data_IF_517822983909
#
_entry.id   IF_517822983909
#
_cell.length_a   1.000
_cell.length_b   1.000
_cell.length_c   1.000
_cell.angle_alpha   90.00
_cell.angle_beta   90.00
_cell.angle_gamma   90.00
#
_symmetry.space_group_name_H-M   'P 1'
#
loop_
_entity.id
_entity.type
_entity.pdbx_description
1 polymer ?
#
# COMPACT_ATOMS: atom_id res chain seq x y z
N UNK A 1 -61.24 -27.09 30.22
CA UNK A 1 -60.63 -25.70 29.52
C UNK A 1 -59.07 -25.91 30.13
N UNK A 2 -58.10 -26.36 29.19
CA UNK A 2 -56.88 -26.21 29.87
C UNK A 2 -56.07 -25.01 30.31
N UNK A 3 -54.63 -25.58 30.98
CA UNK A 3 -54.26 -24.23 31.62
C UNK A 3 -53.89 -23.56 30.68
N UNK A 4 -53.27 -24.13 29.73
CA UNK A 4 -52.97 -22.92 28.41
C UNK A 4 -54.40 -21.81 27.60
N UNK A 5 -55.34 -22.49 27.67
CA UNK A 5 -56.72 -21.58 27.17
C UNK A 5 -57.15 -20.63 28.26
N UNK A 6 -57.14 -21.23 29.58
CA UNK A 6 -57.64 -19.97 30.67
C UNK A 6 -55.80 -18.99 30.95
N UNK A 7 -54.64 -19.57 30.62
CA UNK A 7 -53.75 -18.16 30.30
C UNK A 7 -54.00 -17.68 29.25
N UNK A 8 -54.65 -17.54 27.76
CA UNK A 8 -54.85 -16.80 27.00
C UNK A 8 -56.21 -16.15 26.93
N UNK A 9 -57.16 -16.57 27.83
CA UNK A 9 -58.29 -15.59 28.74
C UNK A 9 -58.01 -14.82 29.72
N UNK A 10 -57.20 -14.82 30.26
CA UNK A 10 -57.13 -14.27 31.24
C UNK A 10 -57.79 -14.17 32.44
N UNK A 11 -58.66 -15.60 32.43
CA UNK A 11 -59.19 -16.18 33.95
C UNK A 11 -58.30 -16.72 34.40
N UNK A 12 -57.70 -16.18 35.73
CA UNK A 12 -57.14 -17.18 36.92
C UNK A 12 -57.94 -17.43 37.94
N UNK A 13 -57.40 -18.18 38.30
CA UNK A 13 -58.16 -18.77 39.84
C UNK A 13 -56.96 -18.86 40.46
N UNK A 14 -56.95 -19.02 42.12
CA UNK A 14 -55.63 -18.97 42.82
C UNK A 14 -54.75 -20.22 42.97
N UNK A 15 -55.44 -21.29 42.14
CA UNK A 15 -54.81 -22.16 42.08
C UNK A 15 -53.99 -22.35 40.91
N UNK A 16 -54.12 -22.04 39.71
CA UNK A 16 -53.53 -21.74 38.53
C UNK A 16 -52.47 -20.43 38.36
N UNK A 17 -51.92 -19.58 39.78
CA UNK A 17 -51.41 -18.64 39.98
C UNK A 17 -50.69 -19.51 40.54
N UNK A 18 -50.38 -20.22 41.41
CA UNK A 18 -49.41 -21.35 42.09
C UNK A 18 -48.62 -22.61 41.25
N UNK A 19 -49.31 -22.53 40.15
CA UNK A 19 -48.62 -23.85 39.16
C UNK A 19 -47.71 -22.60 38.40
N UNK A 20 -48.13 -21.00 37.84
CA UNK A 20 -47.48 -20.65 37.01
C UNK A 20 -46.36 -20.08 38.20
N UNK A 21 -46.37 -19.58 39.09
CA UNK A 21 -45.51 -19.36 40.26
C UNK A 21 -44.16 -20.97 40.28
N UNK A 22 -44.77 -21.77 40.63
CA UNK A 22 -43.94 -23.14 40.44
C UNK A 22 -43.18 -23.05 38.92
N UNK A 23 -43.78 -23.00 38.13
CA UNK A 23 -43.15 -23.27 36.68
C UNK A 23 -42.21 -22.21 36.62
N UNK A 24 -42.59 -21.03 36.91
CA UNK A 24 -41.20 -20.09 37.20
C UNK A 24 -40.21 -20.16 38.14
N UNK A 25 -40.32 -21.13 39.09
CA UNK A 25 -39.58 -21.21 39.94
C UNK A 25 -38.15 -22.75 39.41
N UNK A 26 -38.99 -23.58 38.42
CA UNK A 26 -38.44 -24.54 38.42
C UNK A 26 -37.47 -23.63 36.76
N UNK A 27 -38.00 -22.90 36.05
CA UNK A 27 -37.52 -22.17 35.10
C UNK A 27 -36.04 -21.47 35.49
N UNK A 28 -36.21 -20.59 36.47
CA UNK A 28 -35.31 -20.44 36.99
C UNK A 28 -34.30 -21.02 37.66
N UNK A 29 -34.46 -22.09 38.27
CA UNK A 29 -33.47 -23.29 38.31
C UNK A 29 -32.85 -23.75 37.74
N UNK A 30 -33.29 -24.06 36.38
CA UNK A 30 -32.62 -24.87 35.28
C UNK A 30 -32.08 -23.64 34.18
N UNK A 31 -32.13 -22.07 34.54
CA UNK A 31 -31.26 -21.29 34.12
C UNK A 31 -30.14 -20.89 34.60
N UNK A 32 -30.30 -20.98 36.14
CA UNK A 32 -29.02 -20.86 36.97
C UNK A 32 -28.15 -22.42 37.08
N UNK A 33 -28.73 -23.51 36.86
CA UNK A 33 -27.93 -24.80 36.10
C UNK A 33 -27.44 -24.34 34.77
N UNK A 34 -28.04 -23.99 34.07
CA UNK A 34 -27.29 -23.47 32.39
C UNK A 34 -26.15 -22.38 32.70
N UNK A 35 -26.34 -21.75 33.59
CA UNK A 35 -25.37 -20.48 33.78
C UNK A 35 -24.00 -20.74 34.73
N UNK A 36 -24.86 -21.30 35.53
CA UNK A 36 -23.38 -22.50 36.16
C UNK A 36 -22.46 -22.86 35.29
N UNK A 37 -23.28 -24.04 34.36
CA UNK A 37 -22.33 -24.84 33.42
C UNK A 37 -21.46 -24.17 32.52
N UNK A 38 -22.26 -22.83 32.20
CA UNK A 38 -21.75 -21.88 31.36
C UNK A 38 -20.02 -21.51 31.63
N UNK A 39 -20.04 -21.13 33.01
CA UNK A 39 -19.62 -20.41 33.94
C UNK A 39 -18.29 -21.49 34.57
N UNK A 40 -18.61 -23.07 33.99
CA UNK A 40 -17.78 -23.56 34.00
C UNK A 40 -16.79 -24.17 33.09
N UNK A 41 -17.17 -24.15 31.71
CA UNK A 41 -16.48 -24.27 30.60
C UNK A 41 -15.77 -23.13 30.51
N UNK A 42 -16.36 -21.66 30.42
CA UNK A 42 -15.91 -20.64 29.91
C UNK A 42 -14.76 -20.19 30.24
N UNK A 43 -13.37 -20.76 31.82
CA UNK A 43 -12.37 -21.08 31.45
C UNK A 43 -11.82 -21.81 30.62
N UNK A 44 -11.79 -22.44 30.32
CA UNK A 44 -11.27 -24.00 29.42
C UNK A 44 -11.56 -23.33 28.03
N UNK A 45 -12.42 -22.89 27.43
CA UNK A 45 -12.67 -21.99 25.96
C UNK A 45 -11.94 -20.91 26.04
N UNK A 46 -11.90 -20.52 26.62
CA UNK A 46 -11.30 -18.71 26.96
C UNK A 46 -9.56 -19.03 26.97
N UNK A 47 -8.90 -20.16 27.76
CA UNK A 47 -7.62 -21.06 27.88
C UNK A 47 -7.40 -21.36 26.27
N UNK A 48 -8.08 -22.25 25.50
CA UNK A 48 -7.92 -23.28 24.05
C UNK A 48 -7.76 -21.76 23.40
N UNK A 49 -9.09 -21.19 23.37
CA UNK A 49 -9.19 -19.76 22.15
C UNK A 49 -7.72 -18.80 22.58
N UNK A 50 -7.11 -18.48 23.59
CA UNK A 50 -6.29 -17.57 23.80
C UNK A 50 -4.91 -18.62 23.50
N UNK A 51 -4.51 -20.09 23.84
CA UNK A 51 -3.65 -20.75 23.25
C UNK A 51 -3.42 -21.17 22.04
N UNK A 52 -4.56 -21.13 21.37
CA UNK A 52 -5.03 -21.05 19.56
C UNK A 52 -4.73 -19.61 18.89
N UNK A 53 -4.70 -18.59 19.99
CA UNK A 53 -4.22 -17.19 18.89
C UNK A 53 -2.63 -16.97 19.85
N UNK A 54 -2.13 -17.04 20.56
CA UNK A 54 -1.01 -17.05 20.55
C UNK A 54 -0.10 -17.94 19.72
N UNK A 55 -0.68 -19.20 19.71
CA UNK A 55 -0.01 -19.89 18.44
C UNK A 55 0.02 -19.42 16.94
N UNK A 56 -1.22 -18.77 16.91
CA UNK A 56 -1.45 -18.14 15.68
C UNK A 56 -0.68 -16.70 14.97
N UNK A 57 -0.65 -16.30 16.71
CA UNK A 57 0.18 -14.86 16.60
C UNK A 57 1.99 -15.18 16.43
N UNK A 58 2.55 -16.28 16.81
CA UNK A 58 3.65 -16.80 16.66
C UNK A 58 3.99 -17.51 15.87
N UNK A 59 3.35 -18.30 14.92
CA UNK A 59 3.30 -18.47 13.52
C UNK A 59 3.35 -17.08 12.80
N UNK A 60 2.73 -16.33 12.74
CA UNK A 60 2.70 -15.05 11.83
C UNK A 60 4.22 -14.64 12.08
N UNK A 61 4.15 -14.41 13.47
CA UNK A 61 5.49 -13.34 13.71
C UNK A 61 7.09 -14.55 13.22
N UNK A 62 6.86 -16.02 13.36
CA UNK A 62 7.81 -16.54 12.83
C UNK A 62 8.06 -16.24 11.29
N UNK A 63 6.93 -16.21 10.84
CA UNK A 63 6.50 -16.24 8.98
C UNK A 63 7.49 -14.68 9.14
N UNK A 64 6.81 -13.68 9.27
CA UNK A 64 7.45 -12.16 9.54
C UNK A 64 9.34 -12.29 9.41
N UNK A 65 9.34 -13.22 10.54
CA UNK A 65 11.15 -13.20 11.02
C UNK A 65 11.66 -13.81 9.70
N UNK A 66 11.16 -14.98 9.47
CA UNK A 66 11.55 -15.73 8.44
C UNK A 66 11.63 -15.36 7.20
N UNK A 67 10.45 -14.53 6.72
CA UNK A 67 10.53 -13.07 5.51
C UNK A 67 11.69 -12.01 5.93
N UNK A 68 11.70 -11.99 6.71
CA UNK A 68 12.87 -10.73 7.34
C UNK A 68 14.40 -11.34 7.32
N UNK A 69 14.43 -12.59 7.44
CA UNK A 69 15.52 -13.52 6.89
C UNK A 69 15.93 -13.71 5.44
N UNK A 70 14.39 -14.13 5.05
CA UNK A 70 14.57 -14.50 3.50
C UNK A 70 14.87 -13.19 2.40
N UNK A 71 14.19 -12.23 2.36
CA UNK A 71 14.88 -10.96 2.49
C UNK A 71 16.16 -10.61 2.80
N UNK A 72 17.15 -11.47 2.24
CA UNK A 72 18.39 -11.76 2.48
C UNK A 72 19.43 -9.89 3.09
N UNK A 73 19.90 -9.75 4.01
CA UNK A 73 20.46 -8.60 4.10
C UNK A 73 21.08 -7.72 2.69
N UNK A 74 19.90 -6.88 1.79
CA UNK A 74 20.30 -5.95 1.72
C UNK A 74 20.50 -4.51 2.83
N UNK A 75 21.12 -4.68 3.33
CA UNK A 75 22.08 -3.54 4.19
C UNK A 75 21.54 -2.93 3.13
N UNK A 76 20.88 -1.35 3.61
CA UNK A 76 21.16 -0.17 3.02
C UNK A 76 22.74 0.18 3.15
N UNK A 77 23.37 -0.43 1.85
CA UNK A 77 24.99 0.05 2.19
C UNK A 77 25.44 1.38 1.82
N UNK A 78 24.25 2.51 2.46
CA UNK A 78 24.67 3.55 1.95
C UNK A 78 23.55 4.14 2.87
N UNK A 79 24.49 4.44 4.53
CA UNK A 79 23.92 5.15 5.35
C UNK A 79 24.45 6.67 4.92
N UNK A 80 24.14 7.22 3.54
CA UNK A 80 24.30 8.57 3.21
C UNK A 80 24.25 9.59 4.33
N UNK A 81 25.08 10.50 4.67
CA UNK A 81 24.48 11.63 5.95
C UNK A 81 23.24 12.17 4.79
N UNK A 82 22.14 12.52 5.76
CA UNK A 82 20.58 13.24 4.82
C UNK A 82 21.07 14.44 4.91
N UNK A 83 22.10 14.90 4.02
CA UNK A 83 22.15 16.65 4.20
C UNK A 83 21.31 16.56 2.64
N UNK A 84 19.97 17.35 2.81
CA UNK A 84 19.55 17.54 1.18
C UNK A 84 20.55 17.92 0.05
N UNK A 85 20.38 17.92 -0.84
CA UNK A 85 20.82 18.38 -1.93
C UNK A 85 20.75 20.12 -2.38
N UNK A 86 22.32 20.71 -1.80
CA UNK A 86 21.77 22.45 -2.58
C UNK A 86 21.28 21.90 -3.94
N UNK A 87 20.40 23.10 -4.29
CA UNK A 87 20.27 23.35 -5.64
C UNK A 87 19.98 24.91 -5.59
N UNK A 88 19.43 25.17 -7.02
CA UNK A 88 18.55 26.68 -7.28
C UNK A 88 17.27 26.69 -6.55
N UNK A 89 17.48 28.06 -6.53
CA UNK A 89 16.26 28.44 -5.77
C UNK A 89 14.69 27.85 -5.98
N UNK A 90 14.66 27.93 -7.84
CA UNK A 90 13.10 27.41 -7.93
C UNK A 90 13.31 25.83 -8.11
N UNK A 91 14.33 25.27 -8.40
CA UNK A 91 14.53 23.64 -8.48
C UNK A 91 13.74 23.33 -7.01
N UNK A 92 14.36 23.86 -6.02
CA UNK A 92 14.55 23.49 -4.48
C UNK A 92 13.02 24.24 -4.41
N UNK A 93 12.11 24.74 -4.23
CA UNK A 93 10.91 25.51 -4.16
C UNK A 93 10.21 24.41 -4.48
N UNK A 94 9.99 23.98 -5.84
CA UNK A 94 9.40 22.84 -6.60
C UNK A 94 9.56 22.00 -6.01
N UNK A 95 10.42 21.43 -6.17
CA UNK A 95 10.64 19.73 -5.24
C UNK A 95 10.50 19.62 -3.71
N UNK A 96 10.40 20.56 -3.32
CA UNK A 96 10.07 20.81 -1.58
C UNK A 96 8.53 21.21 -1.30
N UNK A 97 7.64 21.61 -2.59
CA UNK A 97 6.12 21.67 -2.93
C UNK A 97 5.81 20.24 -3.10
N UNK A 98 6.35 19.49 -4.03
CA UNK A 98 5.82 18.31 -4.19
C UNK A 98 6.31 17.34 -2.78
N UNK A 99 7.61 17.38 -2.11
CA UNK A 99 7.93 16.49 -1.01
C UNK A 99 6.68 17.02 -0.44
N UNK A 100 6.58 18.03 -0.06
CA UNK A 100 5.39 18.52 0.96
C UNK A 100 3.73 17.73 0.91
N UNK A 101 3.46 17.81 -0.39
CA UNK A 101 2.12 17.61 -1.10
C UNK A 101 1.95 16.15 -1.70
N UNK A 102 2.85 15.43 -1.68
CA UNK A 102 2.99 14.20 -2.62
C UNK A 102 3.13 13.15 -2.06
N UNK A 103 4.66 13.43 -1.46
CA UNK A 103 5.18 12.11 -0.81
C UNK A 103 4.94 11.13 0.15
N UNK A 104 3.70 12.34 1.19
CA UNK A 104 3.17 11.28 2.43
C UNK A 104 1.68 11.18 1.64
N UNK A 105 1.10 11.63 0.64
CA UNK A 105 -0.12 11.47 -0.19
C UNK A 105 -0.40 9.95 -0.44
N UNK A 106 -1.52 9.25 0.16
CA UNK A 106 -1.56 8.02 -0.10
C UNK A 106 -2.53 7.66 -0.90
N UNK A 107 -3.29 8.34 -1.57
CA UNK A 107 -4.38 8.52 -2.15
C UNK A 107 -4.12 9.78 -3.57
N UNK A 108 -3.93 8.66 -4.49
CA UNK A 108 -3.87 9.84 -6.12
C UNK A 108 -2.71 10.73 -5.76
N UNK A 109 -1.67 10.42 -5.26
CA UNK A 109 -0.42 11.34 -5.42
C UNK A 109 0.43 11.60 -7.01
N UNK A 110 0.84 13.06 -7.07
CA UNK A 110 0.90 12.94 -8.52
C UNK A 110 2.76 12.69 -8.71
N UNK A 111 3.03 11.93 -9.46
CA UNK A 111 4.45 11.49 -9.57
C UNK A 111 5.33 12.92 -10.11
N UNK A 112 6.40 12.93 -9.57
CA UNK A 112 7.54 13.82 -9.63
C UNK A 112 7.99 13.37 -11.37
N UNK A 113 8.22 13.94 -12.28
CA UNK A 113 8.74 13.87 -13.10
C UNK A 113 10.20 15.15 -13.80
N UNK A 114 11.36 14.91 -13.18
CA UNK A 114 12.70 15.50 -13.39
C UNK A 114 13.31 15.47 -14.74
N UNK A 115 13.03 16.33 -15.65
CA UNK A 115 13.84 16.46 -16.55
C UNK A 115 15.40 17.51 -17.02
N UNK A 116 16.39 16.65 -16.88
CA UNK A 116 17.56 17.24 -17.23
C UNK A 116 18.80 16.49 -17.78
N UNK A 117 19.80 17.34 -17.90
CA UNK A 117 20.74 16.52 -18.75
C UNK A 117 21.57 15.52 -17.93
N UNK A 118 22.42 14.89 -18.13
CA UNK A 118 23.27 13.79 -17.31
C UNK A 118 23.94 14.40 -16.46
N UNK A 119 24.32 14.61 -15.37
CA UNK A 119 25.26 14.42 -14.35
C UNK A 119 24.65 15.78 -13.67
N UNK A 120 23.41 16.11 -13.55
CA UNK A 120 23.01 17.43 -12.72
C UNK A 120 23.01 16.54 -11.23
N UNK A 121 22.63 15.54 -10.49
CA UNK A 121 22.61 14.76 -9.90
C UNK A 121 20.97 14.56 -9.21
N UNK A 122 20.05 14.33 -10.11
CA UNK A 122 19.20 14.09 -10.40
C UNK A 122 18.59 12.79 -9.49
N UNK A 123 19.80 11.79 -9.45
CA UNK A 123 19.74 10.02 -8.84
C UNK A 123 19.92 10.52 -7.82
N UNK A 124 20.88 11.22 -7.59
CA UNK A 124 21.33 11.57 -6.01
C UNK A 124 20.43 11.96 -5.12
N UNK A 125 19.84 13.12 -5.81
CA UNK A 125 18.26 13.87 -5.00
C UNK A 125 17.50 12.68 -4.35
N UNK A 126 16.91 11.82 -5.90
CA UNK A 126 15.89 11.02 -5.46
C UNK A 126 16.13 9.62 -4.48
N UNK A 127 17.29 9.39 -4.30
CA UNK A 127 17.93 8.68 -3.46
C UNK A 127 18.25 9.23 -1.84
N UNK A 128 18.31 10.64 -2.03
CA UNK A 128 18.02 11.43 -0.75
C UNK A 128 16.76 11.37 0.39
N UNK A 129 15.87 11.11 -0.36
CA UNK A 129 14.87 11.82 0.23
C UNK A 129 14.31 10.39 1.71
N UNK A 130 14.58 9.14 1.42
CA UNK A 130 14.29 8.25 2.34
C UNK A 130 15.46 7.28 2.11
N UNK A 131 15.57 6.68 3.01
CA UNK A 131 16.18 5.08 2.71
C UNK A 131 15.27 3.65 2.40
N UNK A 132 14.29 4.39 1.97
CA UNK A 132 13.25 3.24 1.75
C UNK A 132 12.28 3.61 0.47
N UNK A 133 12.94 2.90 -0.57
CA UNK A 133 12.51 3.36 -1.46
C UNK A 133 12.65 2.03 -2.59
N UNK A 134 11.92 1.83 -3.72
CA UNK A 134 12.29 1.00 -4.85
C UNK A 134 13.08 1.66 -5.97
N UNK A 135 13.99 1.13 -6.88
CA UNK A 135 14.83 1.82 -7.72
C UNK A 135 15.22 0.73 -8.73
N UNK A 136 14.66 1.72 -9.97
CA UNK A 136 14.99 1.19 -11.41
C UNK A 136 15.40 1.32 -12.01
N UNK A 137 16.78 0.98 -12.47
CA UNK A 137 17.71 1.45 -13.81
C UNK A 137 17.78 0.67 -14.95
N UNK A 138 17.92 1.27 -16.22
CA UNK A 138 17.83 0.61 -17.35
C UNK A 138 17.53 -1.10 -17.40
N UNK A 139 16.06 -1.26 -17.33
CA UNK A 139 15.42 -2.59 -17.61
C UNK A 139 15.61 -3.54 -16.79
N UNK A 140 16.01 -2.79 -15.14
CA UNK A 140 16.05 -3.87 -13.78
C UNK A 140 14.62 -3.95 -13.61
N UNK A 141 13.17 -3.63 -14.06
CA UNK A 141 12.40 -4.33 -13.39
C UNK A 141 12.15 -6.14 -13.40
N UNK A 142 11.98 -5.88 -12.07
CA UNK A 142 11.55 -7.34 -11.53
C UNK A 142 9.83 -7.16 -10.63
N UNK A 143 8.76 -7.64 -10.66
CA UNK A 143 7.82 -7.58 -9.90
C UNK A 143 8.83 -8.88 -8.61
N UNK A 144 9.10 -9.74 -8.50
CA UNK A 144 9.23 -10.21 -7.26
C UNK A 144 10.57 -9.16 -6.17
N UNK A 145 11.38 -8.21 -6.73
CA UNK A 145 11.90 -7.07 -6.17
C UNK A 145 11.42 -5.73 -5.68
N UNK A 146 9.68 -5.94 -6.21
CA UNK A 146 9.26 -4.97 -5.95
C UNK A 146 8.64 -4.81 -4.34
N UNK A 147 9.34 -3.90 -3.32
CA UNK A 147 8.40 -3.69 -2.23
C UNK A 147 7.31 -3.07 -2.18
N UNK A 148 6.43 -3.33 -1.91
CA UNK A 148 5.04 -2.58 -1.50
C UNK A 148 5.19 -1.16 -0.60
N UNK A 149 6.14 -1.84 0.84
CA UNK A 149 6.39 -0.94 1.72
C UNK A 149 7.16 0.17 1.48
N UNK A 150 7.93 0.36 0.43
CA UNK A 150 8.65 1.49 -0.01
C UNK A 150 8.07 2.40 0.41
N UNK A 151 8.43 3.72 0.53
CA UNK A 151 7.70 5.11 0.75
C UNK A 151 7.83 6.19 -0.91
N UNK A 152 8.51 5.56 -2.03
CA UNK A 152 8.40 5.54 -3.47
C UNK A 152 8.77 4.61 -3.65
N UNK A 153 8.91 5.30 -5.66
CA UNK A 153 9.64 4.47 -6.90
C UNK A 153 10.40 5.23 -6.92
N UNK A 154 11.62 5.11 -8.16
CA UNK A 154 12.45 5.80 -8.44
C UNK A 154 12.70 5.04 -10.30
N UNK A 155 12.19 5.77 -10.99
CA UNK A 155 12.31 4.66 -12.51
C UNK A 155 13.46 6.21 -12.88
N UNK A 156 14.82 5.85 -13.22
CA UNK A 156 16.13 6.23 -13.74
C UNK A 156 16.26 5.85 -14.87
N UNK A 157 16.93 6.22 -15.70
CA UNK A 157 17.43 5.74 -17.30
C UNK A 157 16.02 4.79 -18.18
N UNK A 158 14.74 4.90 -17.53
CA UNK A 158 13.61 3.63 -18.38
C UNK A 158 13.55 4.06 -19.49
N UNK A 159 14.08 3.26 -21.06
CA UNK A 159 13.46 3.35 -21.97
C UNK A 159 11.80 3.45 -22.52
N UNK A 160 11.19 4.42 -21.85
CA UNK A 160 9.51 4.63 -22.20
C UNK A 160 9.11 4.49 -23.61
N UNK A 161 9.51 4.31 -24.53
CA UNK A 161 8.93 3.91 -25.87
C UNK A 161 8.50 2.30 -25.99
N UNK A 162 9.88 1.53 -25.20
CA UNK A 162 9.33 -0.11 -25.16
C UNK A 162 8.76 -0.47 -23.54
N UNK A 163 8.48 0.73 -22.65
CA UNK A 163 8.29 0.02 -21.42
C UNK A 163 7.21 -1.41 -20.86
N UNK A 164 6.40 -0.95 -21.72
CA UNK A 164 5.30 -2.10 -21.71
C UNK A 164 6.36 -3.87 -22.58
N UNK A 165 6.99 -3.70 -23.40
CA UNK A 165 7.30 -4.65 -24.29
C UNK A 165 8.97 -5.21 -23.70
N UNK A 166 9.09 -3.98 -22.63
CA UNK A 166 10.68 -4.93 -21.88
C UNK A 166 10.11 -5.01 -20.14
N UNK A 167 8.70 -5.86 -20.13
CA UNK A 167 8.24 -6.16 -19.34
C UNK A 167 7.47 -5.40 -18.07
N UNK A 168 7.36 -4.08 -17.91
CA UNK A 168 6.84 -3.24 -17.22
C UNK A 168 5.60 -2.99 -17.19
N UNK A 169 4.41 -3.18 -15.78
CA UNK A 169 3.23 -3.05 -16.31
C UNK A 169 2.73 -1.75 -16.97
N UNK A 170 1.60 -1.26 -17.06
CA UNK A 170 1.12 -0.35 -17.76
C UNK A 170 1.20 1.22 -17.37
N UNK A 171 2.29 2.08 -17.38
CA UNK A 171 2.31 2.88 -17.15
C UNK A 171 1.62 4.01 -16.08
N UNK A 172 0.68 4.28 -16.59
CA UNK A 172 -0.60 5.43 -15.95
C UNK A 172 -0.86 4.13 -14.46
N UNK A 173 -0.59 2.64 -14.28
CA UNK A 173 -0.86 2.57 -12.85
C UNK A 173 0.29 2.49 -11.98
N UNK A 174 1.75 2.25 -12.96
CA UNK A 174 2.49 2.42 -12.06
C UNK A 174 3.50 3.77 -11.52
N UNK A 175 2.77 4.73 -12.27
CA UNK A 175 2.72 6.08 -12.08
C UNK A 175 2.44 7.13 -11.28
N UNK A 176 0.72 6.30 -11.28
CA UNK A 176 -0.61 6.96 -10.40
C UNK A 176 -0.69 6.01 -9.18
N UNK A 177 -0.35 5.22 -8.40
CA UNK A 177 -0.65 4.49 -7.25
C UNK A 177 -1.93 3.68 -7.76
N UNK A 178 -1.44 2.78 -9.22
CA UNK A 178 -2.70 1.89 -9.51
C UNK A 178 -3.46 0.94 -9.09
N UNK A 179 -2.72 0.67 -7.34
CA UNK A 179 -3.16 -0.50 -6.22
C UNK A 179 -2.57 -1.48 -6.85
N UNK A 180 -3.28 -2.47 -6.98
CA UNK A 180 -3.22 -4.14 -7.16
C UNK A 180 -3.19 -3.99 -8.57
N UNK A 181 -1.63 -4.40 -9.67
CA UNK A 181 -1.17 -4.61 -10.97
C UNK A 181 -1.32 -6.14 -11.38
N UNK A 182 -1.92 -6.50 -11.54
CA UNK A 182 -1.37 -8.04 -12.86
C UNK A 182 -0.33 -7.82 -13.42
N UNK A 183 0.57 -8.22 -13.42
CA UNK A 183 2.06 -8.57 -14.51
C UNK A 183 2.28 -9.92 -14.27
N UNK A 184 3.66 -9.92 -15.19
CA UNK A 184 3.92 -11.00 -15.28
C UNK A 184 5.80 -10.72 -15.12
N UNK A 185 6.53 -11.79 -14.50
CA UNK A 185 7.61 -11.84 -14.09
C UNK A 185 8.65 -11.86 -14.84
N UNK A 186 10.20 -11.86 -14.85
CA UNK A 186 11.03 -12.00 -15.76
C UNK A 186 10.97 -13.56 -16.20
N UNK A 187 10.61 -14.48 -15.30
CA UNK A 187 10.18 -16.49 -15.91
C UNK A 187 9.14 -16.51 -16.65
N UNK A 188 7.73 -15.86 -16.94
CA UNK A 188 6.78 -15.84 -17.44
C UNK A 188 5.62 -16.13 -16.76
N UNK A 189 6.12 -16.04 -15.67
CA UNK A 189 4.91 -16.59 -14.37
C UNK A 189 4.12 -15.06 -13.74
N UNK A 190 2.54 -15.10 -13.57
CA UNK A 190 1.86 -14.13 -13.16
C UNK A 190 2.71 -13.61 -11.78
N UNK A 191 2.16 -12.15 -11.88
CA UNK A 191 2.52 -12.03 -10.43
C UNK A 191 1.63 -10.55 -10.14
N UNK A 192 1.42 -10.12 -8.66
CA UNK A 192 1.04 -8.96 -8.70
C UNK A 192 1.57 -7.97 -7.91
N UNK A 193 1.51 -6.66 -8.18
CA UNK A 193 2.48 -5.74 -7.22
C UNK A 193 1.63 -4.90 -6.70
N UNK A 194 1.27 -4.06 -5.49
CA UNK A 194 1.05 -3.50 -4.77
C UNK A 194 1.24 -2.02 -4.82
N UNK A 195 1.16 -1.05 -6.03
CA UNK A 195 1.48 0.39 -6.28
C UNK A 195 0.50 1.67 -5.25
N UNK A 196 0.89 1.31 -4.31
CA UNK A 196 0.47 2.81 -3.67
C UNK A 196 1.15 3.60 -3.32
N UNK A 197 2.64 3.73 -3.61
CA UNK A 197 3.66 4.77 -3.15
C UNK A 197 3.57 5.37 -4.63
N UNK A 198 3.67 7.13 -4.47
CA UNK A 198 4.16 7.75 -5.38
C UNK A 198 5.34 7.64 -5.87
N UNK A 199 5.41 8.17 -7.52
CA UNK A 199 6.43 7.60 -8.29
C UNK A 199 7.26 9.15 -8.37
N UNK A 200 8.75 8.95 -8.79
CA UNK A 200 9.33 10.20 -9.25
C UNK A 200 10.50 9.08 -10.47
N UNK A 201 10.18 9.98 -11.78
CA UNK A 201 10.81 9.42 -13.03
C UNK A 201 11.87 10.63 -13.18
N UNK A 202 13.07 10.37 -13.67
CA UNK A 202 13.99 10.77 -14.07
C UNK A 202 14.55 10.64 -14.79
N UNK A 203 14.75 12.00 -16.16
CA UNK A 203 14.76 11.91 -17.57
C UNK A 203 16.06 12.73 -18.04
N UNK A 204 16.96 11.95 -18.84
CA UNK A 204 17.52 12.67 -19.85
C UNK A 204 17.39 12.80 -21.16
N UNK A 205 16.85 13.99 -21.69
CA UNK A 205 16.10 14.09 -22.99
C UNK A 205 17.34 13.94 -24.61
N UNK A 206 18.81 13.77 -23.82
CA UNK A 206 19.81 13.13 -25.11
C UNK A 206 19.75 11.57 -25.02
N UNK A 207 19.23 10.50 -24.05
CA UNK A 207 19.69 9.46 -23.77
C UNK A 207 18.17 8.25 -23.60
N UNK A 208 17.01 9.30 -23.37
CA UNK A 208 15.49 8.50 -23.46
C UNK A 208 15.00 9.10 -24.02
N UNK A 209 13.65 8.18 -24.33
CA UNK A 209 12.59 8.79 -24.68
C UNK A 209 12.30 9.58 -24.85
N UNK A 210 11.80 10.64 -26.00
CA UNK A 210 11.12 12.25 -25.40
C UNK A 210 10.12 12.03 -24.42
N UNK A 211 9.80 13.26 -23.74
CA UNK A 211 8.80 13.39 -22.80
C UNK A 211 7.28 12.74 -23.32
N UNK A 212 7.63 13.17 -24.53
CA UNK A 212 5.85 12.34 -25.44
C UNK A 212 5.83 10.93 -25.08
N UNK A 213 7.09 9.92 -25.03
CA UNK A 213 6.81 8.70 -25.11
C UNK A 213 6.35 8.34 -23.48
N UNK A 214 6.76 9.62 -22.81
CA UNK A 214 6.24 9.48 -21.45
C UNK A 214 4.42 9.35 -21.03
N UNK A 215 4.36 10.38 -22.18
CA UNK A 215 2.90 11.40 -21.83
C UNK A 215 1.87 10.93 -22.88
N UNK A 216 2.47 10.13 -24.15
CA UNK A 216 1.44 9.03 -24.57
C UNK A 216 1.03 7.48 -24.21
N UNK A 217 0.09 7.80 -23.80
CA UNK A 217 -0.78 6.40 -23.70
C UNK A 217 -0.57 5.63 -25.07
N UNK A 218 -0.29 4.62 -25.54
CA UNK A 218 -0.44 3.53 -26.73
C UNK A 218 -1.58 3.48 -27.47
N UNK A 219 -2.63 3.89 -26.77
CA UNK A 219 -4.47 4.03 -26.68
C UNK A 219 -3.99 4.94 -27.80
N UNK A 220 -4.38 4.97 -29.14
CA UNK A 220 -4.41 5.75 -30.49
C UNK A 220 -5.56 6.79 -30.11
N UNK A 221 -5.67 7.60 -29.31
CA UNK A 221 -6.77 8.54 -29.13
C UNK A 221 -6.16 10.40 -29.16
N UNK A 222 -5.93 10.91 -30.14
CA UNK A 222 -6.37 12.26 -30.57
C UNK A 222 -5.12 13.07 -29.19
N UNK A 223 -3.87 13.39 -30.24
CA UNK A 223 -2.61 14.06 -29.30
C UNK A 223 -3.10 15.14 -28.33
N UNK A 224 -4.16 15.76 -28.42
CA UNK A 224 -4.58 16.95 -27.18
C UNK A 224 -5.08 16.76 -25.71
N UNK A 225 -5.83 15.40 -25.64
CA UNK A 225 -6.53 15.41 -24.54
C UNK A 225 -5.50 14.58 -23.45
N UNK A 226 -4.30 13.70 -23.81
CA UNK A 226 -3.55 12.86 -23.12
C UNK A 226 -2.35 13.85 -23.06
N UNK A 227 -1.56 15.22 -23.16
CA UNK A 227 -1.23 16.25 -22.54
C UNK A 227 -1.84 17.07 -21.22
N UNK A 228 -3.12 16.88 -21.84
CA UNK A 228 -3.96 17.42 -19.72
C UNK A 228 -4.05 16.59 -19.23
N UNK A 229 -3.95 15.00 -19.63
CA UNK A 229 -4.01 14.55 -18.26
C UNK A 229 -3.05 14.24 -17.83
N UNK A 230 -1.89 14.16 -18.30
CA UNK A 230 -0.43 14.33 -17.19
C UNK A 230 -0.06 15.11 -16.60
N UNK A 231 -0.72 16.51 -17.21
CA UNK A 231 -0.35 18.13 -16.55
C UNK A 231 -1.44 18.18 -15.16
N UNK A 232 -2.44 17.07 -14.77
CA UNK A 232 -3.23 16.70 -13.68
C UNK A 232 -2.74 16.16 -13.26
N UNK A 233 -1.78 15.35 -13.13
CA UNK A 233 -1.66 13.56 -12.81
C UNK A 233 -0.02 13.57 -12.45
N UNK A 234 0.88 14.69 -12.74
CA UNK A 234 2.25 14.72 -12.81
C UNK A 234 2.49 16.11 -12.37
N UNK A 235 3.86 16.02 -11.50
CA UNK A 235 4.62 17.46 -11.37
C UNK A 235 5.51 17.20 -12.01
N UNK A 236 5.85 18.13 -13.40
CA UNK A 236 6.84 18.03 -14.13
C UNK A 236 8.06 19.31 -14.03
N UNK A 237 9.09 18.74 -13.71
CA UNK A 237 9.83 20.46 -13.99
C UNK A 237 11.06 20.21 -15.05
N UNK A 238 11.12 20.93 -16.08
CA UNK A 238 12.25 20.64 -17.10
C UNK A 238 13.68 21.46 -16.41
N UNK A 239 14.55 21.45 -15.85
CA UNK A 239 15.64 21.94 -14.94
C UNK A 239 16.21 22.62 -16.17
N UNK A 240 17.19 24.08 -16.23
CA UNK A 240 17.40 24.97 -16.72
C UNK A 240 19.08 25.04 -16.88
N UNK A 241 19.37 25.61 -18.11
CA UNK A 241 21.19 25.28 -17.94
C UNK A 241 21.51 25.86 -16.36
N UNK A 242 22.19 24.94 -15.89
CA UNK A 242 23.28 25.49 -14.96
C UNK A 242 22.57 24.60 -13.26
N UNK A 243 21.41 24.51 -13.72
CA UNK A 243 20.55 23.55 -12.75
C UNK A 243 21.45 22.34 -12.05
N UNK A 244 21.58 22.39 -10.61
CA UNK A 244 21.84 21.23 -10.37
C UNK A 244 21.45 20.96 -8.86
N UNK A 245 21.37 19.63 -8.26
CA UNK A 245 21.64 18.98 -7.06
C UNK A 245 22.75 18.65 -7.00
N UNK A 246 23.59 19.56 -5.71
CA UNK A 246 25.08 19.57 -5.59
C UNK A 246 24.46 18.60 -3.67
N UNK A 247 25.99 17.70 -3.78
CA UNK A 247 25.88 17.29 -2.16
C UNK A 247 26.30 18.66 -1.95
N UNK A 248 26.37 19.12 -0.49
CA UNK A 248 26.77 19.90 0.72
C UNK A 248 28.54 19.69 0.53
#
# INVERSE_FOLDING_TARGET
MTLFQRLANKEFNEEDTKIIERICELAKTSVDVAISQMFHYLPDLFRSCQEQFFAAFTDINHRAQRDAHQVGHIRPRYTWPISFPTCTSNLRKFVNQWIAKELSNKIAAKCLILIGPANTGKTTFARSLSSFYNYYYDDEWDPETFNPSAHYTIYDNIPWDEFENIGYPHKKQLLLQGGRIHTINNRGKPAIVEVYQPAIVLLNPKNQGSLKDILCTTDQYDDDNDNNFWNQHACIYRMKDGESFHLP
#
